data_IF_359513526392
#
_entry.id   IF_359513526392
#
_cell.length_a   1.000
_cell.length_b   1.000
_cell.length_c   1.000
_cell.angle_alpha   90.00
_cell.angle_beta   90.00
_cell.angle_gamma   90.00
#
_symmetry.space_group_name_H-M   'P 1'
#
loop_
_entity.id
_entity.type
_entity.pdbx_description
1 polymer ?
#
# COMPACT_ATOMS: atom_id res chain seq x y z
N UNK A 1 -4.47 24.46 -3.61
CA UNK A 1 -4.75 23.55 -2.63
C UNK A 1 -5.23 24.22 -1.53
N UNK A 2 -6.28 23.52 -0.40
CA UNK A 2 -6.24 23.91 1.02
C UNK A 2 -5.40 23.95 2.07
N UNK A 3 -4.86 25.26 3.12
CA UNK A 3 -4.13 25.49 3.58
C UNK A 3 -3.66 24.29 4.91
N UNK A 4 -4.81 23.42 5.37
CA UNK A 4 -4.01 22.41 6.17
C UNK A 4 -3.77 21.69 5.44
N UNK A 5 -3.82 21.10 3.83
CA UNK A 5 -3.14 19.77 2.96
C UNK A 5 -1.55 20.85 2.94
N UNK A 6 -1.48 21.61 2.70
CA UNK A 6 -0.63 22.32 2.38
C UNK A 6 0.63 22.45 3.36
N UNK A 7 -0.10 22.98 4.85
CA UNK A 7 0.94 22.96 6.05
C UNK A 7 1.23 21.95 6.24
N UNK A 8 0.56 20.60 6.30
CA UNK A 8 0.69 18.93 6.48
C UNK A 8 1.70 18.49 5.87
N UNK A 9 1.72 19.21 4.64
CA UNK A 9 2.86 18.12 3.63
C UNK A 9 4.19 19.06 3.75
N UNK A 10 4.13 20.25 3.73
CA UNK A 10 5.09 21.22 4.35
C UNK A 10 5.74 21.12 6.01
N UNK A 11 5.39 20.45 6.88
CA UNK A 11 5.86 20.00 8.23
C UNK A 11 5.61 18.63 8.11
N UNK A 12 5.55 17.64 6.99
CA UNK A 12 5.67 16.12 7.04
C UNK A 12 4.67 15.48 8.00
N UNK A 13 3.78 16.45 8.96
CA UNK A 13 2.44 15.95 9.65
C UNK A 13 1.31 14.62 8.93
N UNK A 14 1.39 14.89 7.64
CA UNK A 14 0.80 14.02 6.82
C UNK A 14 1.03 12.24 6.60
N UNK A 15 2.67 12.63 6.60
CA UNK A 15 3.23 11.50 6.49
C UNK A 15 3.89 10.78 7.70
N UNK A 16 4.01 11.35 9.04
CA UNK A 16 3.77 11.17 10.01
C UNK A 16 2.62 10.13 10.34
N UNK A 17 1.00 10.92 10.41
CA UNK A 17 0.03 10.69 10.53
C UNK A 17 -0.18 9.24 9.74
N UNK A 18 0.21 8.83 8.68
CA UNK A 18 0.59 7.88 7.66
C UNK A 18 1.24 6.73 8.62
N UNK A 19 2.36 7.05 8.91
CA UNK A 19 3.48 5.85 9.59
C UNK A 19 3.29 5.57 11.16
N UNK A 20 2.23 6.72 11.82
CA UNK A 20 1.76 6.34 13.01
C UNK A 20 0.31 5.48 13.37
N UNK A 21 -0.60 5.58 11.97
CA UNK A 21 -1.37 4.49 11.47
C UNK A 21 -0.95 2.89 11.52
N UNK A 22 0.20 3.28 10.33
CA UNK A 22 0.59 1.88 10.09
C UNK A 22 0.92 0.67 11.15
N UNK A 23 2.00 1.74 12.13
CA UNK A 23 2.93 0.84 13.18
C UNK A 23 2.23 0.91 14.54
N UNK A 24 1.63 2.18 14.94
CA UNK A 24 0.77 1.94 15.99
C UNK A 24 1.92 2.50 16.43
N UNK A 25 2.80 3.35 16.64
CA UNK A 25 4.12 3.62 17.13
C UNK A 25 4.12 4.91 17.38
N UNK A 26 4.53 5.37 18.66
CA UNK A 26 4.49 6.96 18.93
C UNK A 26 5.60 7.48 18.72
N UNK A 27 6.97 6.68 18.11
CA UNK A 27 7.90 7.23 17.41
C UNK A 27 7.66 7.83 16.09
N UNK A 28 6.58 7.63 15.66
CA UNK A 28 6.26 8.53 13.92
C UNK A 28 5.55 9.67 14.15
N UNK A 29 5.10 10.14 15.07
CA UNK A 29 4.07 10.89 15.26
C UNK A 29 4.62 12.28 15.43
N UNK A 30 6.12 12.69 15.14
CA UNK A 30 7.02 14.01 15.21
C UNK A 30 7.71 13.82 14.65
N UNK A 31 8.22 13.36 12.92
CA UNK A 31 9.34 13.17 12.38
C UNK A 31 9.39 14.60 11.11
N UNK A 32 10.59 14.67 10.37
CA UNK A 32 10.81 15.58 9.78
C UNK A 32 11.21 15.22 8.56
N UNK A 33 11.26 15.41 7.39
CA UNK A 33 10.85 15.18 6.22
C UNK A 33 12.42 14.42 6.22
N UNK A 34 13.48 14.62 6.83
CA UNK A 34 14.51 14.17 6.34
C UNK A 34 14.63 12.62 7.37
N UNK A 35 13.99 12.16 8.39
CA UNK A 35 13.61 11.08 9.13
C UNK A 35 12.65 9.99 8.25
N UNK A 36 11.55 10.91 7.89
CA UNK A 36 10.75 10.39 7.22
C UNK A 36 11.24 9.15 6.03
N UNK A 37 12.32 10.09 5.15
CA UNK A 37 12.99 9.33 4.05
C UNK A 37 14.43 8.38 3.93
N UNK A 38 14.47 8.54 5.64
CA UNK A 38 15.15 7.60 6.32
C UNK A 38 14.86 6.49 6.77
N UNK A 39 13.14 6.67 7.32
CA UNK A 39 12.56 5.31 7.65
C UNK A 39 12.25 4.47 6.06
N UNK A 40 11.47 4.99 5.01
CA UNK A 40 11.45 4.53 4.12
C UNK A 40 12.54 3.51 3.66
N UNK A 41 13.68 4.65 3.24
CA UNK A 41 15.44 3.66 3.03
C UNK A 41 15.60 2.70 3.93
N UNK A 42 15.28 2.63 5.12
CA UNK A 42 15.69 1.33 5.78
C UNK A 42 14.27 0.59 5.75
N UNK A 43 13.52 1.13 5.39
CA UNK A 43 12.43 -0.15 5.11
C UNK A 43 12.28 -0.56 3.81
N UNK A 44 12.85 -0.43 2.92
CA UNK A 44 14.09 -1.39 1.44
C UNK A 44 12.85 -0.54 0.73
N UNK A 45 12.33 0.88 1.09
CA UNK A 45 11.63 1.30 0.14
C UNK A 45 12.14 2.64 -0.55
N UNK A 46 12.82 2.69 -1.79
CA UNK A 46 13.33 3.81 -2.21
C UNK A 46 12.38 4.92 -3.10
N UNK A 47 12.37 6.35 -2.61
CA UNK A 47 12.00 7.41 -3.36
C UNK A 47 12.76 7.75 -4.07
N UNK A 48 12.07 7.63 -5.52
CA UNK A 48 12.96 8.37 -6.44
C UNK A 48 12.56 9.73 -6.74
N UNK A 49 13.63 10.56 -7.19
CA UNK A 49 13.23 12.05 -7.43
C UNK A 49 12.48 12.19 -8.43
N UNK A 50 11.46 13.35 -8.50
CA UNK A 50 10.18 13.97 -9.34
C UNK A 50 11.02 13.96 -9.95
N UNK A 51 10.60 14.31 -11.62
CA UNK A 51 11.16 14.49 -13.04
C UNK A 51 11.64 16.31 -12.89
N UNK A 52 10.91 16.69 -12.40
CA UNK A 52 11.78 18.31 -12.43
C UNK A 52 12.44 18.88 -11.09
N UNK A 53 12.88 17.96 -10.09
CA UNK A 53 13.76 18.43 -9.10
C UNK A 53 14.41 17.45 -8.50
N UNK A 54 15.61 17.02 -7.75
CA UNK A 54 15.97 16.30 -6.67
C UNK A 54 15.59 16.66 -5.50
N UNK A 55 14.99 15.42 -4.73
CA UNK A 55 14.45 15.02 -3.16
C UNK A 55 15.03 15.38 -2.59
N UNK A 56 14.65 16.43 -1.87
CA UNK A 56 15.71 16.79 -0.87
C UNK A 56 14.47 17.82 0.44
N UNK A 57 14.79 17.63 1.70
CA UNK A 57 14.15 18.36 2.74
C UNK A 57 13.99 19.56 2.50
N UNK A 58 14.70 20.16 1.63
CA UNK A 58 14.36 21.33 1.53
C UNK A 58 13.45 22.02 0.39
N UNK A 59 13.09 20.87 -0.63
CA UNK A 59 12.33 20.65 -1.51
C UNK A 59 11.03 20.62 -0.98
N UNK A 60 10.61 19.74 0.22
CA UNK A 60 9.33 19.49 0.55
C UNK A 60 9.51 20.45 1.39
N UNK A 61 9.63 21.60 2.33
CA UNK A 61 9.36 22.71 3.33
C UNK A 61 8.95 23.66 2.55
N UNK A 62 9.49 23.89 1.05
CA UNK A 62 8.98 24.92 0.41
C UNK A 62 7.51 24.61 0.21
N UNK A 63 6.59 26.21 0.33
CA UNK A 63 5.22 26.39 -0.16
C UNK A 63 4.73 27.33 -0.69
N UNK A 64 6.32 27.74 -1.52
CA UNK A 64 5.89 28.69 -2.39
C UNK A 64 6.95 28.65 -3.53
N UNK A 65 6.83 28.19 -4.78
CA UNK A 65 5.43 27.03 -5.06
C UNK A 65 5.34 25.63 -3.99
N UNK A 66 4.46 25.24 -3.53
CA UNK A 66 4.60 24.22 -3.19
C UNK A 66 5.34 23.19 -4.14
N UNK A 67 6.09 22.15 -3.88
CA UNK A 67 6.68 21.07 -4.98
C UNK A 67 6.24 19.90 -5.03
N UNK A 68 5.05 19.93 -5.51
CA UNK A 68 4.14 18.84 -5.58
C UNK A 68 4.28 17.53 -6.17
N UNK A 69 5.75 17.53 -6.81
CA UNK A 69 5.93 16.41 -7.72
C UNK A 69 6.82 15.41 -6.54
N UNK A 70 7.45 16.21 -5.60
CA UNK A 70 8.11 15.62 -4.39
C UNK A 70 7.10 15.15 -3.73
N UNK A 71 6.56 15.89 -3.22
CA UNK A 71 5.53 15.46 -2.55
C UNK A 71 5.30 14.19 -2.99
N UNK A 72 4.65 14.28 -4.09
CA UNK A 72 3.87 12.35 -4.49
C UNK A 72 4.62 11.85 -4.25
N UNK A 73 6.28 12.13 -4.81
CA UNK A 73 7.12 10.63 -4.82
C UNK A 73 7.22 10.47 -3.33
N UNK A 74 7.14 11.14 -1.89
CA UNK A 74 6.87 10.53 -0.96
C UNK A 74 5.85 9.54 -0.45
N UNK A 75 4.60 10.25 -1.05
CA UNK A 75 3.52 9.37 -0.58
C UNK A 75 3.41 7.73 -1.78
N UNK A 76 4.02 7.90 -2.81
CA UNK A 76 3.78 6.80 -3.36
C UNK A 76 4.77 5.65 -2.67
N UNK A 77 5.81 6.55 -2.46
CA UNK A 77 6.76 5.35 -1.14
C UNK A 77 6.22 4.72 -0.03
N UNK A 78 5.47 5.78 0.52
CA UNK A 78 4.73 5.37 2.07
C UNK A 78 3.29 4.54 1.37
N UNK A 79 3.04 4.82 0.15
CA UNK A 79 1.55 3.92 -0.12
C UNK A 79 2.50 2.28 -0.45
N UNK A 80 3.64 2.10 -0.82
CA UNK A 80 4.30 1.11 -1.67
C UNK A 80 4.85 0.03 -0.11
N UNK A 81 5.12 1.33 1.04
CA UNK A 81 5.53 0.37 1.94
C UNK A 81 4.59 0.22 2.86
N UNK A 82 3.05 0.62 2.92
CA UNK A 82 1.50 0.16 3.48
C UNK A 82 1.05 -0.58 2.76
N UNK A 83 1.06 -1.05 1.33
CA UNK A 83 0.72 -2.05 0.78
C UNK A 83 1.57 -3.61 1.04
N UNK A 84 3.12 -3.62 1.75
CA UNK A 84 4.20 -4.33 1.52
C UNK A 84 3.71 -4.68 3.32
N UNK A 85 2.98 -4.16 4.17
CA UNK A 85 3.47 -4.15 5.59
C UNK A 85 1.68 -4.82 5.71
N UNK A 86 0.62 -4.62 5.11
CA UNK A 86 -0.44 -4.81 4.97
C UNK A 86 -0.10 -5.95 4.50
N UNK A 87 0.12 -6.43 3.16
CA UNK A 87 -0.11 -8.00 2.26
C UNK A 87 0.66 -8.75 2.55
N UNK A 88 1.00 -9.31 4.15
CA UNK A 88 1.68 -10.77 4.36
C UNK A 88 0.63 -11.98 3.77
N UNK A 89 2.28 -12.48 4.09
CA UNK A 89 1.87 -14.50 3.36
C UNK A 89 0.88 -14.31 4.50
N UNK A 90 0.59 -14.44 5.42
CA UNK A 90 -0.03 -14.96 6.77
C UNK A 90 -1.37 -14.64 6.49
N UNK A 91 -1.48 -12.92 6.58
CA UNK A 91 -2.79 -12.20 6.29
C UNK A 91 -3.35 -12.59 4.85
N UNK A 92 -2.78 -13.00 3.61
CA UNK A 92 -3.19 -13.43 2.82
C UNK A 92 -3.91 -14.82 2.46
N UNK A 93 -2.82 -15.77 3.40
CA UNK A 93 -3.51 -16.90 3.37
C UNK A 93 -4.80 -17.20 4.59
N UNK A 94 -4.71 -16.40 5.40
CA UNK A 94 -5.95 -16.69 6.32
C UNK A 94 -7.18 -15.37 5.60
N UNK A 95 -6.90 -14.72 4.93
CA UNK A 95 -8.03 -13.93 3.95
C UNK A 95 -8.91 -14.94 3.21
N UNK A 96 -7.71 -15.78 2.04
CA UNK A 96 -8.00 -16.81 1.51
C UNK A 96 -9.01 -18.23 2.21
N UNK A 97 -8.37 -18.38 3.00
CA UNK A 97 -8.83 -19.70 3.50
C UNK A 97 -10.59 -19.33 3.87
N UNK A 98 -10.88 -18.32 4.11
CA UNK A 98 -12.87 -17.89 4.19
C UNK A 98 -13.10 -18.31 2.90
N UNK A 99 -12.35 -18.47 1.51
CA UNK A 99 -13.29 -19.44 0.18
C UNK A 99 -13.94 -20.64 0.66
N UNK A 100 -13.22 -21.31 1.44
CA UNK A 100 -13.09 -22.95 1.69
C UNK A 100 -12.18 -23.23 0.72
N UNK A 101 -11.35 -22.82 -0.33
CA UNK A 101 -10.55 -22.95 -1.10
C UNK A 101 -8.76 -22.32 -0.78
N UNK A 102 -8.04 -23.36 -1.13
CA UNK A 102 -6.39 -23.51 -0.70
C UNK A 102 -6.13 -22.05 -1.49
N UNK A 103 -5.53 -21.22 -1.01
CA UNK A 103 -5.02 -20.28 -1.79
C UNK A 103 -3.84 -20.66 -2.81
N UNK A 104 -4.05 -20.55 -3.67
CA UNK A 104 -2.75 -20.47 -5.02
C UNK A 104 -1.66 -19.78 -4.64
N UNK A 105 -0.47 -19.88 -4.69
CA UNK A 105 1.10 -19.28 -4.66
C UNK A 105 1.09 -18.91 -5.68
N UNK A 106 0.29 -17.48 -6.10
CA UNK A 106 1.08 -16.60 -7.18
C UNK A 106 2.61 -16.42 -7.24
N UNK A 107 3.82 -16.21 -8.41
CA UNK A 107 4.88 -16.28 -8.44
C UNK A 107 4.65 -15.65 -9.48
N UNK A 108 5.19 -14.69 -9.67
CA UNK A 108 5.77 -14.07 -11.35
C UNK A 108 5.56 -12.83 -11.04
N UNK A 109 5.14 -11.18 -10.00
CA UNK A 109 5.98 -10.04 -10.07
C UNK A 109 7.28 -10.35 -9.48
N UNK A 110 7.83 -9.05 -9.38
CA UNK A 110 8.99 -8.72 -9.19
C UNK A 110 8.51 -7.95 -7.76
N UNK A 111 7.32 -7.41 -7.70
CA UNK A 111 6.43 -6.86 -5.85
C UNK A 111 5.97 -8.04 -5.03
N UNK A 112 6.99 -8.17 -3.61
CA UNK A 112 5.74 -9.87 -3.45
C UNK A 112 4.34 -9.23 -2.73
N UNK A 113 4.04 -8.33 -2.56
CA UNK A 113 2.55 -7.29 -2.26
C UNK A 113 1.72 -7.47 -3.31
N UNK A 114 2.03 -7.75 -4.82
CA UNK A 114 1.16 -7.46 -5.23
C UNK A 114 0.81 -9.21 -6.01
N UNK A 115 2.48 -9.96 -5.75
CA UNK A 115 1.79 -11.41 -6.19
C UNK A 115 0.98 -11.91 -5.35
N UNK A 116 0.96 -11.55 -3.79
CA UNK A 116 0.00 -11.60 -2.47
C UNK A 116 -1.58 -11.62 -2.84
N UNK A 117 -1.67 -9.98 -3.33
CA UNK A 117 -2.75 -9.49 -3.71
C UNK A 117 -3.37 -10.55 -4.86
N UNK A 118 -2.69 -10.61 -5.66
CA UNK A 118 -3.02 -11.53 -7.21
C UNK A 118 -4.03 -12.61 -6.59
N UNK A 119 -2.70 -13.41 -5.56
CA UNK A 119 -2.89 -15.13 -5.07
C UNK A 119 -4.04 -15.14 -4.66
N UNK A 120 -4.59 -13.83 -3.53
CA UNK A 120 -6.09 -14.02 -2.98
C UNK A 120 -7.27 -13.62 -3.90
N UNK A 121 -7.20 -12.72 -4.93
CA UNK A 121 -7.91 -12.42 -6.20
C UNK A 121 -8.65 -13.90 -6.71
N UNK A 122 -7.50 -14.26 -7.30
CA UNK A 122 -7.76 -15.88 -7.82
C UNK A 122 -7.84 -16.94 -6.98
N UNK A 123 -7.81 -16.91 -5.41
CA UNK A 123 -8.69 -18.06 -4.65
C UNK A 123 -9.90 -17.53 -4.69
N UNK A 124 -10.49 -16.28 -4.87
CA UNK A 124 -11.66 -15.97 -4.67
C UNK A 124 -12.66 -15.94 -5.66
N UNK A 125 -12.12 -15.79 -7.16
CA UNK A 125 -12.65 -16.24 -8.31
C UNK A 125 -12.73 -17.34 -8.68
N UNK A 126 -11.76 -18.11 -8.17
CA UNK A 126 -11.96 -19.69 -8.03
C UNK A 126 -13.21 -20.70 -7.25
N UNK A 127 -12.97 -20.13 -6.21
CA UNK A 127 -14.21 -20.15 -4.71
C UNK A 127 -15.43 -19.70 -5.67
N UNK A 128 -15.64 -18.45 -5.94
CA UNK A 128 -17.14 -18.36 -7.05
C UNK A 128 -17.26 -18.91 -8.00
N UNK A 129 -16.20 -19.63 -9.11
CA UNK A 129 -16.98 -20.33 -10.22
C UNK A 129 -17.51 -22.09 -9.67
N UNK A 130 -16.79 -22.65 -8.48
CA UNK A 130 -17.27 -23.50 -8.16
C UNK A 130 -18.51 -23.31 -7.93
N UNK A 131 -18.73 -22.51 -6.70
CA UNK A 131 -20.07 -22.20 -6.07
C UNK A 131 -21.50 -22.18 -7.38
N UNK A 132 -21.00 -21.37 -8.39
CA UNK A 132 -22.01 -21.00 -9.76
C UNK A 132 -22.36 -22.59 -10.32
N UNK A 133 -21.39 -23.59 -10.68
CA UNK A 133 -21.19 -24.77 -10.76
C UNK A 133 -21.90 -25.54 -10.28
N UNK A 134 -21.79 -25.59 -8.54
CA UNK A 134 -22.25 -26.33 -7.63
C UNK A 134 -24.09 -25.88 -7.36
N UNK A 135 -24.17 -24.69 -8.03
CA UNK A 135 -25.85 -24.39 -7.40
C UNK A 135 -26.42 -24.77 -9.45
N UNK A 136 -25.56 -24.74 -10.40
CA UNK A 136 -25.97 -25.06 -11.68
C UNK A 136 -26.18 -26.44 -11.85
N UNK A 137 -25.68 -27.89 -10.84
CA UNK A 137 -25.81 -28.61 -10.29
C UNK A 137 -27.05 -29.15 -9.64
N UNK A 138 -27.76 -28.31 -8.81
CA UNK A 138 -28.44 -28.46 -7.90
C UNK A 138 -30.17 -28.19 -8.64
N UNK A 139 -30.02 -27.88 -9.97
CA UNK A 139 -31.80 -26.92 -10.25
C UNK A 139 -32.01 -29.04 -10.77
N UNK A 140 -33.00 -29.59 -10.62
CA UNK A 140 -34.30 -30.13 -11.11
C UNK A 140 -34.31 -30.41 -12.53
N UNK A 141 -34.01 -31.20 -13.13
CA UNK A 141 -34.39 -31.16 -14.81
C UNK A 141 -36.03 -31.81 -14.01
N UNK A 142 -36.87 -30.90 -14.60
CA UNK A 142 -38.05 -31.12 -14.70
C UNK A 142 -38.66 -31.87 -16.18
N UNK A 143 -39.40 -33.42 -15.69
CA UNK A 143 -39.44 -34.12 -16.64
C UNK A 143 -40.86 -34.38 -17.18
#
# INVERSE_FOLDING_TARGET
>A
LKPPIVGGLANAELYCLALANMYSDPNYHSLNHWNILQTLARKGVHVPDPPDCALTETVLIQTNPLKMGAHMSVMEALMILYAREVVTLDRVSAAAQRFGTGAPVVGGSSVPHEDGLLGWINAACTALNKAEEDTSLQVPMVK
#
